data_IF_314213574669
#
_entry.id   IF_314213574669
#
_cell.length_a   1.000
_cell.length_b   1.000
_cell.length_c   1.000
_cell.angle_alpha   90.00
_cell.angle_beta   90.00
_cell.angle_gamma   90.00
#
_symmetry.space_group_name_H-M   'P 1'
#
loop_
_entity.id
_entity.type
_entity.pdbx_description
1 polymer ?
#
# COMPACT_ATOMS: atom_id res chain seq x y z
N UNK A 1 -19.69 -11.50 2.94
CA UNK A 1 -18.92 -11.25 4.20
C UNK A 1 -19.38 -9.44 3.30
N UNK A 2 -19.43 -8.48 3.75
CA UNK A 2 -19.57 -7.48 3.28
C UNK A 2 -18.34 -6.74 3.83
N UNK A 3 -17.91 -6.66 2.08
CA UNK A 3 -16.54 -5.98 1.70
C UNK A 3 -16.81 -4.52 1.94
N UNK A 4 -16.56 -3.64 3.06
CA UNK A 4 -16.64 -2.36 3.08
C UNK A 4 -15.99 -1.50 2.39
N UNK A 5 -16.81 -1.40 1.06
CA UNK A 5 -15.90 -0.13 0.06
C UNK A 5 -15.93 0.91 1.17
N UNK A 6 -14.09 1.59 1.37
CA UNK A 6 -14.39 2.69 1.54
C UNK A 6 -14.54 3.26 0.12
N UNK A 7 -15.05 4.23 0.37
CA UNK A 7 -16.13 5.06 -0.57
C UNK A 7 -15.37 6.29 -1.06
N UNK A 8 -15.32 6.38 -2.25
CA UNK A 8 -14.13 7.07 -3.30
C UNK A 8 -15.99 7.70 -3.80
N UNK A 9 -15.88 8.80 -3.57
CA UNK A 9 -17.01 10.20 -3.50
C UNK A 9 -16.34 11.38 -4.36
N UNK A 10 -17.35 11.50 -5.46
CA UNK A 10 -17.68 12.22 -6.57
C UNK A 10 -18.10 13.64 -6.25
N UNK A 11 -17.55 14.41 -6.20
CA UNK A 11 -16.94 15.89 -5.36
C UNK A 11 -16.97 17.14 -6.61
N UNK A 12 -17.99 17.80 -6.98
CA UNK A 12 -17.73 19.21 -7.75
C UNK A 12 -16.45 20.12 -7.17
N UNK A 13 -16.44 21.31 -8.19
CA UNK A 13 -15.15 22.30 -7.69
C UNK A 13 -16.28 23.33 -7.23
N UNK A 14 -15.08 23.12 -5.94
CA UNK A 14 -15.56 24.60 -5.28
C UNK A 14 -14.68 26.37 -5.64
N UNK A 15 -15.92 27.19 -6.10
CA UNK A 15 -15.33 28.69 -6.44
C UNK A 15 -14.12 29.20 -5.28
N UNK A 16 -14.79 28.86 -4.04
CA UNK A 16 -13.37 29.17 -2.80
C UNK A 16 -12.25 27.77 -3.27
N UNK A 17 -11.64 26.97 -3.76
CA UNK A 17 -10.36 25.89 -3.32
C UNK A 17 -9.68 27.01 -4.61
N UNK A 18 -10.65 27.34 -5.34
CA UNK A 18 -9.61 27.41 -7.00
C UNK A 18 -9.17 29.13 -6.47
N UNK A 19 -9.92 30.20 -5.72
CA UNK A 19 -9.85 31.53 -4.86
C UNK A 19 -8.33 30.96 -3.87
N UNK A 20 -8.50 30.36 -3.18
CA UNK A 20 -7.78 30.16 -1.98
C UNK A 20 -6.19 29.19 -2.07
N UNK A 21 -6.82 28.44 -3.16
CA UNK A 21 -5.56 27.24 -2.52
C UNK A 21 -4.76 26.61 -4.20
N UNK A 22 -5.80 26.82 -4.93
CA UNK A 22 -5.19 26.95 -6.47
C UNK A 22 -4.49 27.74 -7.51
N UNK A 23 -4.36 28.68 -6.67
CA UNK A 23 -3.66 30.10 -6.93
C UNK A 23 -3.55 30.63 -8.09
N UNK A 24 -4.79 30.19 -8.61
CA UNK A 24 -4.80 30.60 -10.41
C UNK A 24 -4.56 30.01 -11.35
N UNK A 25 -3.54 28.88 -11.12
CA UNK A 25 -2.90 28.03 -12.02
C UNK A 25 -4.11 27.12 -12.63
N UNK A 26 -4.11 26.92 -13.73
CA UNK A 26 -5.14 26.09 -14.39
C UNK A 26 -4.60 24.31 -14.21
N UNK A 27 -4.67 23.74 -13.35
CA UNK A 27 -4.17 22.83 -12.69
C UNK A 27 -5.66 21.88 -12.81
N UNK A 28 -5.65 20.82 -13.60
CA UNK A 28 -6.20 19.96 -13.95
C UNK A 28 -6.22 19.01 -12.12
N UNK A 29 -6.86 18.96 -11.48
CA UNK A 29 -6.73 17.68 -10.19
C UNK A 29 -8.32 17.70 -10.88
N UNK A 30 -8.49 16.22 -11.13
CA UNK A 30 -9.63 15.64 -10.83
C UNK A 30 -9.55 14.25 -10.01
N UNK A 31 -8.54 14.74 -8.55
CA UNK A 31 -8.40 13.83 -7.89
C UNK A 31 -7.93 14.64 -6.43
N UNK A 32 -8.34 14.04 -5.29
CA UNK A 32 -8.03 14.64 -4.02
C UNK A 32 -8.09 13.72 -2.52
N UNK A 33 -7.29 14.03 -1.82
CA UNK A 33 -7.04 13.24 -0.26
C UNK A 33 -7.32 14.25 1.18
N UNK A 34 -7.92 13.76 1.61
CA UNK A 34 -8.81 14.52 2.61
C UNK A 34 -8.31 13.66 3.65
N UNK A 35 -7.46 13.80 4.53
CA UNK A 35 -6.62 12.90 6.02
C UNK A 35 -7.31 14.04 6.98
N UNK A 36 -7.94 13.14 8.28
CA UNK A 36 -8.06 13.31 9.08
C UNK A 36 -7.73 12.03 10.17
N UNK A 37 -7.31 13.37 11.32
CA UNK A 37 -6.65 12.52 12.26
C UNK A 37 -7.52 13.14 13.46
N UNK A 38 -8.02 11.92 14.30
CA UNK A 38 -8.63 12.18 15.74
C UNK A 38 -8.14 11.32 16.68
N UNK A 39 -8.38 11.87 17.91
CA UNK A 39 -8.16 11.22 19.07
C UNK A 39 -8.90 10.00 19.06
N UNK A 40 -8.32 8.92 20.14
CA UNK A 40 -8.81 7.41 20.24
C UNK A 40 -10.39 7.20 20.33
N UNK A 41 -11.60 8.53 20.98
CA UNK A 41 -12.60 8.74 21.74
C UNK A 41 -13.61 9.27 20.29
N UNK A 42 -12.91 8.81 19.44
CA UNK A 42 -13.54 9.51 17.69
C UNK A 42 -15.04 8.18 17.77
N UNK A 43 -16.19 8.76 17.62
CA UNK A 43 -16.56 7.99 17.16
C UNK A 43 -17.29 8.02 15.34
N UNK A 44 -16.48 6.86 14.88
CA UNK A 44 -16.18 6.89 13.29
C UNK A 44 -18.11 6.61 12.63
N UNK A 45 -18.59 6.20 13.54
CA UNK A 45 -20.09 6.33 12.72
C UNK A 45 -20.75 7.86 12.67
N UNK A 46 -20.86 8.45 13.85
CA UNK A 46 -21.01 9.66 13.71
C UNK A 46 -20.35 10.56 12.30
N UNK A 47 -18.97 10.49 12.83
CA UNK A 47 -18.49 11.17 11.38
C UNK A 47 -18.77 10.80 10.13
N UNK A 48 -18.94 9.20 9.99
CA UNK A 48 -19.66 8.63 8.37
C UNK A 48 -21.43 9.55 7.93
N UNK A 49 -21.75 9.62 9.66
CA UNK A 49 -23.15 10.39 9.32
C UNK A 49 -23.07 11.20 8.68
N UNK A 50 -22.33 12.41 9.79
CA UNK A 50 -22.02 13.71 8.77
C UNK A 50 -21.32 14.19 7.49
N UNK A 51 -20.36 12.81 7.32
CA UNK A 51 -19.77 13.16 5.53
C UNK A 51 -21.02 12.67 5.25
N UNK A 52 -21.73 11.83 5.19
CA UNK A 52 -23.41 11.49 4.19
C UNK A 52 -24.16 12.14 4.13
N UNK A 53 -24.15 13.11 5.61
CA UNK A 53 -25.27 14.41 5.43
C UNK A 53 -24.58 15.57 4.34
N UNK A 54 -23.27 15.79 4.01
CA UNK A 54 -22.95 16.61 3.33
C UNK A 54 -23.27 16.81 2.26
N UNK A 55 -24.29 17.89 1.80
CA UNK A 55 -25.57 17.72 0.38
C UNK A 55 -24.37 18.13 -0.41
N UNK A 56 -24.08 17.59 -1.26
CA UNK A 56 -22.75 17.56 -2.60
C UNK A 56 -24.13 18.29 -3.23
N UNK A 57 -23.89 19.47 -3.68
CA UNK A 57 -24.47 20.35 -5.07
C UNK A 57 -24.11 19.90 -6.17
N UNK A 58 -24.50 19.41 -6.81
CA UNK A 58 -24.48 18.98 -8.26
C UNK A 58 -24.08 20.25 -8.82
N UNK A 59 -22.84 20.34 -9.09
CA UNK A 59 -22.74 21.47 -10.67
C UNK A 59 -22.89 20.96 -11.53
N UNK A 60 -23.12 21.78 -12.74
CA UNK A 60 -22.42 20.71 -13.87
C UNK A 60 -21.42 20.56 -14.68
N UNK A 61 -20.60 21.40 -13.87
CA UNK A 61 -19.21 20.61 -14.32
C UNK A 61 -18.25 19.70 -13.55
N UNK A 62 -17.65 18.55 -14.46
CA UNK A 62 -16.77 18.01 -13.24
C UNK A 62 -16.95 16.76 -12.74
N UNK A 63 -16.36 15.61 -12.58
CA UNK A 63 -16.12 14.67 -11.95
C UNK A 63 -14.78 14.50 -10.84
N UNK A 64 -14.87 14.89 -9.19
CA UNK A 64 -13.53 14.37 -8.83
C UNK A 64 -13.20 13.41 -8.15
N UNK A 65 -12.52 12.73 -7.77
CA UNK A 65 -12.12 11.92 -6.78
C UNK A 65 -11.53 11.41 -5.42
N UNK A 66 -11.83 11.80 -4.61
CA UNK A 66 -12.00 12.29 -3.22
C UNK A 66 -11.71 11.21 -2.19
N UNK A 67 -10.56 10.71 -1.74
CA UNK A 67 -10.36 9.79 -0.53
C UNK A 67 -10.18 10.56 0.78
N UNK A 68 -11.18 9.90 1.30
CA UNK A 68 -10.97 10.13 2.91
C UNK A 68 -10.06 8.97 3.98
N UNK A 69 -9.38 9.86 4.36
CA UNK A 69 -8.49 9.00 5.07
C UNK A 69 -8.62 9.21 6.56
N UNK A 70 -8.85 7.75 7.55
CA UNK A 70 -8.83 8.12 8.72
C UNK A 70 -7.42 7.77 9.87
N UNK A 71 -7.69 7.82 11.02
CA UNK A 71 -6.37 7.27 11.63
C UNK A 71 -5.73 5.98 10.78
N UNK A 72 -6.42 5.11 10.81
CA UNK A 72 -6.05 3.30 10.33
C UNK A 72 -5.36 3.90 8.93
N UNK A 73 -6.07 4.59 7.81
CA UNK A 73 -5.18 4.86 6.66
C UNK A 73 -4.26 5.84 6.44
N UNK A 74 -3.91 6.81 7.28
CA UNK A 74 -2.84 7.81 7.70
C UNK A 74 -1.61 7.21 8.25
N UNK A 75 -1.89 6.04 9.45
CA UNK A 75 -0.89 5.29 9.73
C UNK A 75 -0.60 3.97 8.89
N UNK A 76 -1.54 3.59 8.37
CA UNK A 76 -0.87 2.89 6.99
C UNK A 76 0.26 3.45 6.78
N UNK A 77 -0.50 4.28 5.87
CA UNK A 77 1.04 5.36 5.01
C UNK A 77 2.10 5.57 5.53
N UNK A 78 2.01 6.02 6.87
CA UNK A 78 3.16 6.44 7.03
C UNK A 78 3.97 5.53 7.39
N UNK A 79 3.79 3.98 7.58
CA UNK A 79 4.09 2.94 7.82
C UNK A 79 4.54 2.61 6.88
N UNK A 80 3.81 2.34 5.36
CA UNK A 80 4.63 2.26 4.36
C UNK A 80 5.37 3.49 3.52
N UNK A 81 5.51 4.63 3.71
CA UNK A 81 5.91 5.39 3.63
C UNK A 81 7.79 4.93 4.00
N UNK A 82 7.71 4.74 5.18
CA UNK A 82 8.84 4.55 6.34
C UNK A 82 9.14 3.65 5.42
N UNK A 83 8.76 2.26 5.31
CA UNK A 83 9.56 0.99 4.65
C UNK A 83 9.59 1.05 3.34
N UNK A 84 9.07 1.61 2.72
CA UNK A 84 9.42 1.69 0.89
C UNK A 84 10.49 2.84 0.77
N UNK A 85 10.80 4.01 1.79
CA UNK A 85 11.75 4.52 1.61
C UNK A 85 13.07 3.79 1.89
N UNK A 86 12.81 2.98 3.10
CA UNK A 86 14.36 1.98 3.50
C UNK A 86 14.20 0.68 2.59
N UNK A 87 13.44 0.28 1.68
CA UNK A 87 13.55 -0.53 0.57
C UNK A 87 14.38 0.38 -0.87
N UNK A 88 13.70 1.50 -1.00
CA UNK A 88 14.56 2.48 -1.58
C UNK A 88 16.18 2.85 -1.48
N UNK A 89 16.47 2.83 0.00
CA UNK A 89 17.90 3.36 0.61
C UNK A 89 18.76 1.78 0.44
N UNK A 90 18.04 0.66 0.42
CA UNK A 90 18.64 -0.42 0.98
C UNK A 90 19.25 -1.09 -0.35
N UNK A 91 18.56 -0.33 -1.68
CA UNK A 91 18.34 -1.08 -3.10
C UNK A 91 18.44 0.10 -3.92
N UNK A 92 19.72 0.96 -3.66
CA UNK A 92 20.04 2.28 -3.89
C UNK A 92 21.27 2.21 -5.41
N UNK A 93 21.53 1.40 -5.67
CA UNK A 93 22.99 0.95 -6.55
C UNK A 93 22.14 1.19 -8.12
N UNK A 94 22.68 1.95 -9.23
CA UNK A 94 22.48 2.67 -10.54
C UNK A 94 21.70 1.24 -11.14
N UNK A 95 21.88 0.35 -11.04
CA UNK A 95 21.03 -0.91 -11.63
C UNK A 95 19.84 -1.23 -10.87
N UNK A 96 19.59 -0.83 -9.48
CA UNK A 96 18.77 -1.37 -9.27
C UNK A 96 17.52 -0.61 -8.93
N UNK A 97 16.13 -1.36 -9.02
CA UNK A 97 15.17 -0.47 -9.48
C UNK A 97 14.14 -0.97 -7.85
N UNK A 98 13.63 -0.07 -7.27
CA UNK A 98 11.88 -0.28 -6.69
C UNK A 98 11.17 0.42 -6.96
N UNK A 99 9.99 0.08 -7.46
CA UNK A 99 8.74 0.85 -8.19
C UNK A 99 7.73 -0.07 -7.38
N UNK A 100 6.19 0.79 -7.46
CA UNK A 100 5.29 -0.02 -7.08
C UNK A 100 4.76 -0.46 -8.38
N UNK A 101 3.90 -1.66 -8.65
CA UNK A 101 3.20 -2.44 -9.52
C UNK A 101 1.84 -2.68 -9.43
N UNK A 102 1.03 -2.41 -9.97
CA UNK A 102 -0.35 -2.53 -9.69
C UNK A 102 -1.27 -3.16 -11.24
N UNK A 103 -1.12 -4.96 -11.14
CA UNK A 103 -1.70 -5.78 -12.23
C UNK A 103 -2.90 -5.10 -12.64
N UNK A 104 -2.50 -5.42 -14.04
CA UNK A 104 -4.46 -4.67 -15.11
C UNK A 104 -4.89 -6.47 -15.46
N UNK A 105 -6.03 -5.92 -14.69
CA UNK A 105 -6.89 -7.66 -15.01
C UNK A 105 -7.28 -7.58 -16.10
N UNK A 106 -7.03 -6.64 -17.59
CA UNK A 106 -7.47 -6.98 -18.46
C UNK A 106 -6.15 -6.59 -19.43
N UNK A 107 -6.08 -7.10 -20.65
CA UNK A 107 -6.00 -7.45 -22.01
C UNK A 107 -4.56 -5.99 -22.40
N UNK A 108 -3.99 -4.96 -21.35
CA UNK A 108 -3.49 -3.91 -21.26
C UNK A 108 -2.02 -4.86 -21.56
N UNK A 109 -0.57 -3.84 -21.96
CA UNK A 109 0.47 -4.50 -21.60
C UNK A 109 0.90 -4.27 -20.08
N UNK A 110 1.58 -5.06 -19.21
CA UNK A 110 1.82 -5.02 -18.13
C UNK A 110 1.94 -3.91 -17.66
N UNK A 111 1.62 -3.14 -16.16
CA UNK A 111 1.29 -1.89 -15.25
C UNK A 111 2.83 -1.36 -15.55
N UNK A 112 3.32 -0.27 -16.51
CA UNK A 112 4.39 0.59 -16.05
C UNK A 112 4.93 1.16 -14.86
N UNK A 113 6.38 0.57 -14.78
CA UNK A 113 6.52 1.07 -13.47
C UNK A 113 6.10 2.22 -12.60
N UNK A 114 5.64 2.60 -11.44
CA UNK A 114 5.42 4.08 -11.12
C UNK A 114 6.10 3.67 -9.87
N UNK A 115 6.22 5.64 -9.81
CA UNK A 115 7.07 5.82 -8.42
C UNK A 115 6.00 6.57 -7.67
N UNK A 116 4.91 6.72 -7.73
CA UNK A 116 3.91 7.30 -7.22
C UNK A 116 2.16 5.69 -6.69
N UNK A 117 1.82 6.09 -5.43
CA UNK A 117 0.73 5.11 -5.35
C UNK A 117 -0.17 5.73 -6.45
N UNK A 118 -1.17 4.96 -6.46
CA UNK A 118 -2.37 5.20 -7.18
C UNK A 118 -3.73 5.54 -5.93
N UNK A 119 -4.19 6.03 -6.03
CA UNK A 119 -5.72 6.85 -5.08
C UNK A 119 -6.16 5.53 -4.44
N UNK A 120 -6.96 5.12 -5.42
CA UNK A 120 -7.19 3.64 -5.24
C UNK A 120 -6.36 2.43 -4.18
N UNK A 121 -5.54 2.28 -4.37
CA UNK A 121 -4.25 1.43 -3.49
C UNK A 121 -4.50 1.72 -2.69
N UNK A 122 -4.58 3.47 -2.34
CA UNK A 122 -4.53 4.19 -0.74
C UNK A 122 -5.06 3.04 0.21
N UNK A 123 -6.24 2.67 -0.34
CA UNK A 123 -7.82 2.42 0.44
C UNK A 123 -7.29 0.38 0.33
N UNK A 124 -6.74 -0.04 -0.90
CA UNK A 124 -6.43 -1.61 -0.75
C UNK A 124 -5.49 -1.89 0.28
N UNK A 125 -6.15 -3.39 0.94
CA UNK A 125 -5.47 -4.24 1.94
C UNK A 125 -3.90 -4.35 1.31
N UNK A 126 -3.50 -4.50 -0.15
CA UNK A 126 -2.72 -4.72 -1.31
C UNK A 126 -2.08 -4.12 -1.66
N UNK A 127 -0.94 -3.76 -1.44
CA UNK A 127 0.06 -3.22 -2.08
C UNK A 127 1.34 -3.46 -2.34
N UNK A 128 1.47 -3.39 -3.81
CA UNK A 128 2.39 -4.42 -4.31
C UNK A 128 3.56 -3.64 -4.65
N UNK A 129 5.22 -3.90 -4.72
CA UNK A 129 6.14 -3.30 -5.18
C UNK A 129 6.91 -4.12 -5.67
N UNK A 130 7.69 -3.95 -6.68
CA UNK A 130 8.66 -4.90 -7.26
C UNK A 130 10.28 -4.21 -6.99
N UNK A 131 11.24 -5.10 -6.98
CA UNK A 131 12.25 -4.73 -6.87
C UNK A 131 13.04 -5.79 -7.66
N UNK A 132 14.05 -4.77 -8.30
CA UNK A 132 14.94 -5.19 -9.57
C UNK A 132 16.09 -5.00 -9.37
N UNK A 133 16.74 -6.09 -9.07
CA UNK A 133 18.22 -5.93 -8.65
C UNK A 133 19.28 -6.92 -9.45
N UNK A 134 20.30 -6.11 -9.49
CA UNK A 134 21.47 -6.74 -10.52
C UNK A 134 21.89 -8.13 -9.80
N UNK A 135 22.14 -9.22 -10.61
CA UNK A 135 22.25 -10.79 -10.32
C UNK A 135 24.09 -10.39 -9.92
N UNK A 136 24.66 -9.67 -10.78
CA UNK A 136 25.93 -9.15 -10.06
C UNK A 136 26.78 -8.74 -11.72
N UNK A 137 27.70 -8.14 -11.16
CA UNK A 137 28.82 -7.26 -12.23
C UNK A 137 29.36 -7.80 -13.10
N UNK A 138 29.91 -7.53 -14.57
CA UNK A 138 31.48 -7.94 -15.17
C UNK A 138 32.15 -7.32 -15.33
N UNK A 139 33.05 -7.48 -15.55
CA UNK A 139 34.73 -6.72 -15.14
C UNK A 139 34.33 -4.87 -15.50
N UNK A 140 32.86 -4.78 -16.25
CA UNK A 140 33.06 -3.49 -16.42
C UNK A 140 32.37 -2.75 -16.21
N UNK A 141 31.45 -3.58 -15.38
CA UNK A 141 30.89 -3.05 -13.71
C UNK A 141 29.22 -2.77 -14.58
N UNK A 142 28.84 -3.84 -15.92
CA UNK A 142 27.76 -4.04 -16.56
C UNK A 142 26.80 -5.20 -15.73
N UNK A 143 25.83 -4.71 -15.58
CA UNK A 143 25.07 -5.77 -14.67
C UNK A 143 24.58 -7.46 -15.52
N UNK A 144 25.48 -8.20 -15.14
CA UNK A 144 25.23 -9.66 -15.65
C UNK A 144 23.93 -10.78 -16.21
N UNK A 145 22.95 -9.87 -15.13
CA UNK A 145 21.25 -10.44 -14.64
C UNK A 145 20.67 -9.38 -13.85
N UNK A 146 19.66 -9.66 -13.72
CA UNK A 146 18.56 -9.20 -12.88
C UNK A 146 17.48 -10.51 -12.17
N UNK A 147 17.70 -10.54 -10.94
CA UNK A 147 16.44 -11.08 -9.89
C UNK A 147 15.68 -9.59 -9.86
N UNK A 148 14.18 -10.62 -9.35
CA UNK A 148 13.17 -9.65 -8.92
C UNK A 148 12.52 -9.92 -7.78
N UNK A 149 12.44 -9.56 -6.71
CA UNK A 149 11.57 -9.58 -5.70
C UNK A 149 10.20 -8.81 -5.39
N UNK A 150 9.11 -9.95 -5.47
CA UNK A 150 7.80 -9.05 -4.91
C UNK A 150 7.48 -8.71 -3.54
N UNK A 151 7.53 -7.61 -3.42
CA UNK A 151 7.39 -7.02 -2.11
C UNK A 151 5.66 -6.82 -1.73
N UNK A 152 5.01 -7.34 -1.21
CA UNK A 152 3.63 -6.75 -0.76
C UNK A 152 3.36 -6.51 0.21
N UNK A 153 3.08 -5.20 0.26
CA UNK A 153 2.41 -4.95 1.51
C UNK A 153 0.95 -5.13 2.16
N UNK A 154 0.92 -5.40 3.05
CA UNK A 154 -0.29 -6.59 3.61
C UNK A 154 -0.90 -5.75 4.76
N UNK A 155 -2.18 -5.34 4.98
CA UNK A 155 -3.45 -4.56 5.86
C UNK A 155 -4.68 -5.09 6.16
N UNK A 156 -4.28 -6.49 5.86
CA UNK A 156 -5.51 -7.12 6.58
C UNK A 156 -5.37 -7.96 7.51
N UNK A 157 -6.19 -8.53 7.99
CA UNK A 157 -6.35 -9.82 9.13
C UNK A 157 -4.95 -10.88 8.72
N UNK A 158 -4.04 -11.58 9.88
CA UNK A 158 -3.24 -12.11 9.81
C UNK A 158 -3.68 -13.69 9.88
N UNK A 159 -4.62 -14.33 8.64
CA UNK A 159 -5.24 -15.57 9.38
C UNK A 159 -4.75 -16.26 7.72
N UNK A 160 -5.13 -18.03 7.86
CA UNK A 160 -4.89 -18.59 6.90
C UNK A 160 -5.54 -18.11 5.59
N UNK A 161 -6.75 -17.88 5.91
CA UNK A 161 -7.76 -17.59 4.74
C UNK A 161 -7.50 -16.01 4.08
N UNK A 162 -7.04 -15.50 4.86
CA UNK A 162 -6.80 -13.86 4.50
C UNK A 162 -5.36 -14.33 3.35
N UNK A 163 -4.26 -15.47 3.89
CA UNK A 163 -3.55 -15.59 3.64
C UNK A 163 -3.50 -16.13 1.87
N UNK A 164 -4.48 -17.25 1.70
CA UNK A 164 -4.89 -17.46 0.87
C UNK A 164 -5.61 -16.63 -0.28
N UNK A 165 -6.33 -15.82 0.17
CA UNK A 165 -6.61 -14.62 -0.52
C UNK A 165 -5.39 -13.87 -1.20
N UNK A 166 -4.35 -13.61 -0.45
CA UNK A 166 -3.49 -12.87 -0.99
C UNK A 166 -2.59 -13.59 -1.94
N UNK A 167 -2.40 -15.49 -1.85
CA UNK A 167 -1.88 -16.18 -2.47
C UNK A 167 -2.31 -15.97 -4.43
N UNK A 168 -3.82 -16.15 -3.50
CA UNK A 168 -4.65 -16.44 -5.14
C UNK A 168 -4.88 -15.00 -6.02
N UNK A 169 -4.44 -13.87 -5.48
CA UNK A 169 -4.02 -12.63 -6.29
C UNK A 169 -3.12 -12.84 -6.59
N UNK A 170 -1.88 -13.53 -6.09
CA UNK A 170 -0.22 -13.84 -6.49
C UNK A 170 -0.94 -14.22 -7.87
N UNK A 171 -1.14 -15.44 -7.99
CA UNK A 171 -1.21 -16.39 -8.88
C UNK A 171 -2.00 -15.72 -9.90
N UNK A 172 -3.08 -14.80 -10.10
CA UNK A 172 -3.85 -14.39 -10.75
C UNK A 172 -3.25 -13.55 -11.69
N UNK A 173 -2.44 -12.60 -10.75
CA UNK A 173 -1.43 -11.68 -11.61
C UNK A 173 -0.46 -12.29 -11.97
N UNK A 174 -0.36 -13.53 -12.00
CA UNK A 174 1.21 -14.17 -12.32
C UNK A 174 2.39 -13.26 -11.73
N UNK A 175 2.23 -13.18 -10.60
CA UNK A 175 3.17 -12.30 -9.44
C UNK A 175 4.44 -13.64 -8.88
N UNK A 176 4.18 -14.84 -9.54
CA UNK A 176 4.97 -16.22 -8.68
C UNK A 176 6.49 -16.00 -9.57
N UNK A 177 6.50 -15.83 -10.95
CA UNK A 177 7.28 -15.80 -11.62
C UNK A 177 8.05 -15.12 -11.33
N UNK A 178 9.32 -14.87 -10.10
CA UNK A 178 10.06 -14.30 -9.13
C UNK A 178 11.05 -15.39 -8.55
N UNK A 179 12.11 -14.44 -8.11
CA UNK A 179 12.85 -15.68 -6.95
C UNK A 179 12.46 -15.30 -5.64
N UNK A 180 11.71 -14.65 -5.33
CA UNK A 180 11.19 -14.24 -3.91
C UNK A 180 10.14 -13.40 -3.38
N UNK A 181 9.28 -13.69 -3.05
CA UNK A 181 8.05 -13.02 -2.49
C UNK A 181 7.90 -12.29 -1.03
N UNK A 182 8.55 -11.27 -0.56
CA UNK A 182 8.37 -10.55 0.57
C UNK A 182 6.92 -10.46 1.29
N UNK A 183 6.23 -10.63 2.38
CA UNK A 183 5.01 -10.10 2.78
C UNK A 183 5.69 -9.04 4.12
N UNK A 184 5.52 -7.86 3.74
CA UNK A 184 5.30 -6.97 4.83
C UNK A 184 3.70 -7.02 5.66
N UNK A 185 3.42 -7.58 6.90
CA UNK A 185 2.43 -7.11 7.41
C UNK A 185 2.57 -6.56 8.57
N UNK A 186 0.88 -5.47 8.69
CA UNK A 186 0.74 -4.62 9.78
C UNK A 186 0.34 -5.27 10.89
N UNK A 187 1.77 -5.39 11.79
CA UNK A 187 1.23 -6.30 13.28
C UNK A 187 0.83 -5.79 14.44
N UNK A 188 0.18 -3.81 14.21
CA UNK A 188 -0.69 -3.05 15.47
C UNK A 188 -2.01 -3.67 15.30
N UNK A 189 -2.30 -4.06 13.66
CA UNK A 189 -3.96 -3.72 13.56
C UNK A 189 -4.53 -5.32 13.42
N UNK A 190 -3.69 -5.87 14.21
CA UNK A 190 -4.38 -7.33 14.08
C UNK A 190 -4.96 -7.42 15.37
N UNK A 191 -5.69 -8.33 15.01
CA UNK A 191 -7.07 -9.12 16.10
C UNK A 191 -5.72 -10.13 16.67
N UNK A 192 -5.52 -10.47 17.94
CA UNK A 192 -4.74 -11.05 18.21
C UNK A 192 -5.80 -12.68 18.64
N UNK A 193 -7.04 -12.19 19.11
CA UNK A 193 -7.81 -13.02 19.40
C UNK A 193 -8.04 -14.40 17.98
N UNK A 194 -8.17 -13.86 16.93
CA UNK A 194 -8.45 -14.73 15.55
C UNK A 194 -7.50 -15.75 15.87
N UNK A 195 -6.02 -15.75 15.33
CA UNK A 195 -5.12 -16.75 14.95
C UNK A 195 -3.86 -16.22 15.64
N UNK A 196 -3.01 -17.47 15.75
CA UNK A 196 -1.70 -16.97 15.79
C UNK A 196 -1.15 -16.89 14.79
N UNK A 197 -0.01 -16.15 14.61
CA UNK A 197 0.44 -15.44 13.76
C UNK A 197 1.90 -16.78 12.82
N UNK A 198 2.79 -17.31 14.17
CA UNK A 198 3.26 -18.26 13.67
C UNK A 198 2.30 -19.71 12.87
N UNK A 199 1.38 -19.78 13.37
CA UNK A 199 0.81 -20.70 13.33
C UNK A 199 0.28 -20.37 11.53
N UNK A 200 -0.13 -19.49 10.99
CA UNK A 200 -1.16 -19.06 10.42
C UNK A 200 0.25 -19.43 9.15
N UNK A 201 1.12 -18.68 9.47
CA UNK A 201 2.47 -18.51 8.89
C UNK A 201 2.83 -20.29 8.36
N UNK A 202 2.83 -21.30 9.21
CA UNK A 202 3.21 -22.44 9.02
C UNK A 202 2.33 -23.57 8.61
N UNK A 203 0.48 -22.70 8.76
CA UNK A 203 -0.27 -23.62 7.27
C UNK A 203 -0.49 -22.98 6.10
N UNK A 204 -0.18 -21.86 6.35
CA UNK A 204 0.17 -21.23 4.47
C UNK A 204 1.26 -21.91 3.96
N UNK A 205 2.49 -22.04 4.56
CA UNK A 205 3.52 -23.00 3.89
C UNK A 205 3.06 -24.16 3.67
N UNK A 206 2.28 -25.16 4.38
CA UNK A 206 2.21 -26.07 4.55
C UNK A 206 0.91 -27.20 3.80
N UNK A 207 -0.03 -25.65 3.31
CA UNK A 207 -1.06 -26.17 2.64
C UNK A 207 -1.62 -25.47 1.58
N UNK A 208 -1.03 -23.89 1.47
CA UNK A 208 -1.36 -23.16 0.54
C UNK A 208 -0.16 -23.19 -0.73
N UNK A 209 0.31 -23.05 -0.29
CA UNK A 209 1.85 -23.05 -1.09
C UNK A 209 2.03 -24.69 -1.59
N UNK A 210 2.23 -24.95 -2.94
CA UNK A 210 2.42 -26.08 -3.40
C UNK A 210 3.59 -26.50 -3.06
N UNK A 211 3.91 -27.75 -2.68
CA UNK A 211 4.85 -27.98 -1.82
C UNK A 211 6.36 -27.43 -2.20
N UNK A 212 6.79 -27.00 -1.42
CA UNK A 212 7.78 -26.17 -0.96
C UNK A 212 9.26 -27.10 -1.56
N UNK A 213 9.51 -26.68 -2.91
CA UNK A 213 10.96 -28.00 -3.83
C UNK A 213 9.92 -28.66 -4.85
N UNK A 214 8.80 -29.11 -4.86
CA UNK A 214 8.28 -30.00 -6.08
C UNK A 214 8.12 -28.98 -7.53
N UNK A 215 8.87 -29.34 -8.47
CA UNK A 215 8.60 -28.67 -9.78
C UNK A 215 7.12 -29.09 -10.36
N UNK A 216 6.33 -27.83 -10.24
CA UNK A 216 4.82 -27.91 -10.83
C UNK A 216 5.60 -27.32 -12.26
N UNK A 217 5.66 -27.92 -13.14
CA UNK A 217 6.01 -27.60 -14.97
C UNK A 217 7.21 -26.26 -15.59
N UNK A 218 8.38 -27.33 -14.65
CA UNK A 218 9.43 -26.77 -14.39
C UNK A 218 9.87 -25.40 -14.27
N UNK A 219 9.08 -24.86 -13.30
CA UNK A 219 8.99 -23.77 -12.64
C UNK A 219 9.07 -23.57 -11.20
N UNK A 220 10.68 -23.36 -10.30
CA UNK A 220 10.59 -22.80 -9.13
C UNK A 220 9.66 -22.10 -8.70
N UNK A 221 8.91 -22.46 -7.46
CA UNK A 221 7.82 -21.74 -6.36
C UNK A 221 8.87 -20.84 -5.80
N UNK A 222 8.46 -19.45 -5.83
CA UNK A 222 9.26 -18.17 -5.26
C UNK A 222 9.54 -18.82 -3.32
N UNK A 223 10.64 -18.73 -3.04
CA UNK A 223 10.52 -18.39 -1.86
C UNK A 223 9.39 -17.24 -1.11
N UNK A 224 9.13 -17.77 -0.14
CA UNK A 224 7.81 -16.43 1.01
C UNK A 224 8.69 -16.26 2.06
N UNK A 225 8.48 -15.11 1.97
CA UNK A 225 9.14 -15.04 3.57
C UNK A 225 8.20 -13.46 4.31
N UNK A 226 7.69 -13.42 5.49
CA UNK A 226 7.07 -12.55 6.09
C UNK A 226 7.54 -11.83 7.28
N UNK A 227 7.61 -10.31 7.15
CA UNK A 227 8.01 -9.34 7.89
C UNK A 227 6.73 -8.60 8.22
N UNK A 228 7.42 -7.93 9.56
CA UNK A 228 6.73 -6.68 9.92
C UNK A 228 6.76 -5.42 9.53
N UNK A 229 5.74 -4.57 9.42
CA UNK A 229 6.10 -3.27 9.00
C UNK A 229 6.50 -2.36 10.09
N UNK A 230 7.33 -1.75 10.37
CA UNK A 230 7.77 -0.80 11.28
C UNK A 230 6.71 0.16 11.92
N UNK A 231 6.99 0.05 13.31
CA UNK A 231 5.91 1.33 14.29
C UNK A 231 6.43 2.17 13.88
N UNK A 232 5.49 3.36 13.95
CA UNK A 232 5.32 5.00 13.21
C UNK A 232 5.40 5.66 14.52
N UNK A 233 5.98 6.26 15.31
CA UNK A 233 5.57 7.42 15.83
C UNK A 233 5.47 8.67 15.56
N UNK A 234 4.56 9.61 15.88
CA UNK A 234 3.89 10.26 15.28
C UNK A 234 4.55 11.94 16.03
N UNK A 235 5.78 12.37 15.91
CA UNK A 235 6.07 13.57 17.04
C UNK A 235 5.15 14.75 17.21
N UNK A 236 5.03 14.88 18.39
CA UNK A 236 3.58 15.87 18.48
C UNK A 236 3.91 17.19 17.97
N UNK A 237 3.43 17.88 16.91
CA UNK A 237 3.72 19.26 16.60
C UNK A 237 3.55 19.91 17.63
N UNK A 238 2.78 20.03 18.40
CA UNK A 238 2.45 20.72 19.89
C UNK A 238 3.98 20.91 20.78
N UNK A 239 4.71 19.50 20.84
CA UNK A 239 5.79 19.54 21.49
C UNK A 239 7.21 19.90 20.54
N UNK A 240 6.99 19.71 19.47
CA UNK A 240 8.02 20.83 18.63
C UNK A 240 8.20 22.44 18.97
N UNK A 241 6.69 22.83 19.19
CA UNK A 241 6.22 24.13 19.33
C UNK A 241 6.59 24.94 21.12
N UNK A 242 7.11 23.70 21.80
CA UNK A 242 7.00 24.39 23.25
C UNK A 242 8.90 24.09 23.19
N UNK A 243 9.58 23.73 22.42
CA UNK A 243 11.11 23.92 22.30
C UNK A 243 11.40 25.01 21.89
N UNK A 244 11.64 26.20 22.32
CA UNK A 244 12.26 27.13 22.26
C UNK A 244 12.34 28.44 23.36
N UNK A 245 11.40 28.60 24.94
CA UNK A 245 11.49 28.64 26.03
C UNK A 245 12.41 28.52 26.87
N UNK A 246 14.03 28.30 26.26
CA UNK A 246 14.84 28.25 27.83
C UNK A 246 16.79 28.38 26.74
N UNK A 247 16.50 29.74 26.36
CA UNK A 247 17.86 30.36 25.85
C UNK A 247 18.03 31.61 26.43
#
# INVERSE_FOLDING_TARGET
>A
MTQTLQTVECVPESDKFEEHLNGYEQRNYNAGVVGIWSSDNFHEADFQGYVSDVGIHRKERGTYEIAVLGNRELNKLARLAKEYNRLKNDYNNDSDEVYFYYPSMADKPFPDKQDSLALEALLSDLIFVQIKRASGYDRENTPTGFERVNVIFYFGDFTLDSLEVVFKALVEYNLLDVEEVLIYYDNEHLDRGIQDIESAKAQFANTIIPDNGEIVEDKEIPKFDFDTLPSVTYDNYTEGLRGDDNA
#
